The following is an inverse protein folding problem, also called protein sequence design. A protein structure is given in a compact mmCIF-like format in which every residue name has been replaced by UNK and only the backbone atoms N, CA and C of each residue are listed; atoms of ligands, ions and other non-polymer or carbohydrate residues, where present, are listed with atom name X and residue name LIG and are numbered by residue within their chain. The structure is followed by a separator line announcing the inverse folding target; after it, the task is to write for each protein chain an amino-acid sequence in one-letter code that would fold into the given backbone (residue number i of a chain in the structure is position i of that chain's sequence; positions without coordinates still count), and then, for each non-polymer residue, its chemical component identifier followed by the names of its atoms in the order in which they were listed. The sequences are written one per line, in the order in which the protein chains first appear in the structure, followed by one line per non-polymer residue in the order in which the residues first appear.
data_IF_595560216270
#
_entry.id   IF_595560216270
#
_cell.length_a   1.000
_cell.length_b   1.000
_cell.length_c   1.000
_cell.angle_alpha   90.00
_cell.angle_beta   90.00
_cell.angle_gamma   90.00
#
_symmetry.space_group_name_H-M   'P 1'
#
loop_
_entity.id
_entity.type
_entity.pdbx_description
1 polymer ?
#
# COMPACT_ATOMS: atom_id res chain seq x y z
N UNK A 1 -6.31 -2.52 0.74
CA UNK A 1 -6.53 -1.81 0.04
C UNK A 1 -5.42 -0.47 0.29
N UNK A 2 -5.37 0.25 -0.53
CA UNK A 2 -4.59 2.08 -0.47
C UNK A 2 -5.26 2.81 -0.71
N UNK A 3 -4.62 4.25 -0.33
CA UNK A 3 -5.77 5.07 -0.53
C UNK A 3 -4.24 6.36 -1.07
N UNK A 4 -4.50 7.72 -1.92
CA UNK A 4 -4.07 8.47 -1.88
C UNK A 4 -4.35 9.93 -1.47
N UNK A 5 -3.90 10.60 -0.31
CA UNK A 5 -4.54 11.69 0.37
C UNK A 5 -4.06 12.72 -0.72
N UNK A 6 -2.97 12.99 -1.83
CA UNK A 6 -3.12 13.68 -2.37
C UNK A 6 -4.07 13.68 -3.48
N UNK A 7 -4.28 12.56 -4.40
CA UNK A 7 -5.33 12.41 -5.52
C UNK A 7 -6.78 12.46 -4.88
N UNK A 8 -6.80 12.59 -3.85
CA UNK A 8 -8.61 12.12 -2.96
C UNK A 8 -8.76 10.86 -3.80
N UNK A 9 -7.92 10.21 -3.73
CA UNK A 9 -8.74 8.60 -4.17
C UNK A 9 -8.06 7.03 -3.73
N UNK A 10 -9.25 6.42 -3.22
CA UNK A 10 -9.04 4.95 -2.94
C UNK A 10 -9.12 4.01 -3.45
N UNK A 11 -8.14 2.84 -3.33
CA UNK A 11 -8.25 1.72 -4.49
C UNK A 11 -8.32 0.63 -3.52
N UNK A 12 -9.41 -0.47 -3.57
CA UNK A 12 -9.30 -1.94 -3.44
C UNK A 12 -9.45 -3.19 -4.42
N UNK A 13 -9.19 -4.09 -4.31
CA UNK A 13 -9.26 -5.15 -4.99
C UNK A 13 -9.74 -6.53 -4.53
N UNK A 14 -9.96 -7.50 -5.32
CA UNK A 14 -10.61 -8.98 -4.70
C UNK A 14 -9.26 -9.36 -5.43
N UNK A 15 -8.41 -10.06 -3.93
CA UNK A 15 -7.59 -11.21 -3.59
C UNK A 15 -8.05 -12.46 -4.08
N UNK A 16 -7.92 -13.04 -5.44
CA UNK A 16 -8.26 -14.21 -5.56
C UNK A 16 -7.53 -15.38 -4.34
N UNK A 17 -8.28 -15.94 -3.64
CA UNK A 17 -7.59 -16.52 -2.46
C UNK A 17 -6.49 -17.51 -2.97
N UNK A 18 -5.02 -17.13 -3.40
CA UNK A 18 -3.78 -17.77 -3.18
C UNK A 18 -3.56 -18.41 -1.71
N UNK A 19 -2.87 -19.51 -1.64
CA UNK A 19 -2.20 -19.80 -0.18
C UNK A 19 -1.45 -18.93 0.61
N UNK A 20 -0.91 -18.01 0.00
CA UNK A 20 0.10 -16.77 1.08
C UNK A 20 -1.17 -15.65 1.50
N UNK A 21 -2.03 -16.12 1.44
CA UNK A 21 -3.09 -14.44 1.95
C UNK A 21 -3.71 -14.51 2.64
N UNK A 22 -3.70 -15.77 3.32
CA UNK A 22 -3.77 -16.18 4.90
C UNK A 22 -2.66 -15.42 5.83
N UNK A 23 -1.51 -15.20 5.19
CA UNK A 23 -0.33 -14.01 6.11
C UNK A 23 -0.62 -12.95 5.72
N UNK A 24 -1.20 -12.11 7.22
CA UNK A 24 -1.40 -11.24 7.07
C UNK A 24 -0.32 -9.69 7.27
N UNK A 25 1.04 -10.58 7.12
CA UNK A 25 2.21 -9.78 6.51
C UNK A 25 2.18 -9.61 5.52
N UNK A 26 2.05 -10.55 4.78
CA UNK A 26 2.30 -10.51 2.99
C UNK A 26 1.14 -10.19 2.42
N UNK A 27 -0.17 -9.99 3.06
CA UNK A 27 -1.21 -8.44 2.78
C UNK A 27 -0.98 -7.60 2.84
N UNK A 28 0.07 -6.95 4.08
CA UNK A 28 0.18 -5.89 4.39
C UNK A 28 1.52 -5.14 3.81
N UNK A 29 2.29 -5.82 3.14
CA UNK A 29 3.12 -5.77 2.08
C UNK A 29 2.70 -5.65 0.91
N UNK A 30 1.66 -6.56 0.26
CA UNK A 30 1.17 -6.40 -0.79
C UNK A 30 0.38 -5.21 -0.95
N UNK A 31 -0.45 -4.84 0.00
CA UNK A 31 -0.95 -3.46 0.07
C UNK A 31 -0.04 -2.32 -0.08
N UNK A 32 0.94 -2.10 0.19
CA UNK A 32 1.99 -1.53 0.09
C UNK A 32 2.91 -1.34 -1.37
N UNK A 33 2.89 -2.53 -2.17
CA UNK A 33 3.83 -2.77 -2.98
C UNK A 33 2.71 -2.36 -4.32
N UNK A 34 1.32 -2.70 -3.92
CA UNK A 34 0.46 -2.19 -4.94
C UNK A 34 0.74 -0.63 -4.88
N UNK A 35 0.56 0.01 -3.66
CA UNK A 35 0.69 1.89 -3.58
C UNK A 35 1.83 2.47 -4.40
N UNK A 36 2.89 1.53 -4.40
CA UNK A 36 4.13 2.03 -4.75
C UNK A 36 4.06 2.08 -6.49
N UNK A 37 3.83 0.63 -6.68
CA UNK A 37 3.02 0.75 -8.48
C UNK A 37 2.41 1.35 -8.83
N UNK A 38 1.17 2.02 -8.12
CA UNK A 38 0.36 2.77 -8.71
C UNK A 38 0.59 4.17 -8.71
N UNK A 39 1.65 4.64 -8.03
CA UNK A 39 2.58 6.02 -7.93
C UNK A 39 3.60 5.81 -8.72
N UNK A 40 4.07 4.96 -8.89
CA UNK A 40 5.43 5.07 -10.00
C UNK A 40 4.89 5.48 -11.34
N UNK A 41 4.06 4.89 -11.54
CA UNK A 41 3.27 5.22 -13.21
C UNK A 41 2.73 6.75 -13.23
N UNK A 42 3.22 7.50 -11.91
CA UNK A 42 2.46 9.03 -12.41
C UNK A 42 3.64 9.82 -11.56
N UNK A 43 4.64 9.39 -10.99
CA UNK A 43 5.59 10.06 -10.40
C UNK A 43 6.80 10.50 -11.18
N UNK A 44 7.58 11.61 -11.32
CA UNK A 44 8.73 11.54 -11.96
C UNK A 44 10.09 11.21 -11.59
N UNK A 45 11.42 11.54 -12.33
CA UNK A 45 12.39 10.78 -12.11
C UNK A 45 12.79 11.80 -10.92
N UNK A 46 13.35 11.81 -9.78
CA UNK A 46 13.64 12.70 -8.99
C UNK A 46 12.30 13.37 -7.71
N UNK A 47 11.29 12.28 -7.90
CA UNK A 47 10.32 12.79 -6.96
C UNK A 47 10.20 12.10 -5.48
N UNK A 48 9.77 12.28 -5.01
CA UNK A 48 9.94 11.31 -3.81
C UNK A 48 8.32 11.20 -3.07
N UNK A 49 8.32 9.37 -2.85
CA UNK A 49 7.56 8.79 -2.60
C UNK A 49 7.15 8.80 -1.06
N UNK A 50 6.28 8.93 -0.47
CA UNK A 50 6.33 8.57 0.67
C UNK A 50 4.79 8.02 1.34
N UNK A 51 4.62 6.46 1.74
CA UNK A 51 4.11 5.22 1.91
C UNK A 51 3.99 5.42 3.49
N UNK A 52 2.65 5.40 3.91
CA UNK A 52 2.20 5.00 5.38
C UNK A 52 1.66 4.16 5.34
N UNK A 53 1.61 3.32 6.58
CA UNK A 53 1.58 1.94 6.73
C UNK A 53 1.26 2.04 8.50
N UNK A 54 0.15 1.21 9.28
CA UNK A 54 0.87 0.70 10.67
C UNK A 54 1.37 -0.55 10.98
N UNK A 55 1.22 -1.18 9.71
CA UNK A 55 2.47 -2.39 9.91
C UNK A 55 3.99 -2.34 9.81
N UNK A 56 4.45 -2.52 11.21
CA UNK A 56 5.95 -2.02 11.51
C UNK A 56 6.41 -3.48 11.00
N UNK A 57 6.35 -4.46 10.70
CA UNK A 57 6.87 -5.97 9.98
C UNK A 57 7.01 -5.13 8.36
N UNK A 58 6.38 -4.14 8.07
CA UNK A 58 6.12 -3.88 6.69
C UNK A 58 7.25 -2.88 6.45
N UNK A 59 7.46 -1.69 7.49
CA UNK A 59 8.30 -0.93 7.23
C UNK A 59 9.76 -1.78 7.45
N UNK A 60 9.90 -2.32 8.20
CA UNK A 60 10.74 -3.27 8.67
C UNK A 60 11.65 -4.15 7.31
N UNK A 61 10.71 -4.29 6.81
CA UNK A 61 11.26 -5.11 5.57
C UNK A 61 11.37 -4.01 4.09
N UNK A 62 10.67 -2.97 4.10
CA UNK A 62 11.44 -1.61 3.16
C UNK A 62 12.40 -1.53 3.88
N UNK A 63 12.77 -1.10 5.21
CA UNK A 63 13.93 0.03 5.53
C UNK A 63 14.87 -0.83 6.32
N UNK A 64 14.67 -1.96 6.22
CA UNK A 64 15.70 -2.99 6.67
C UNK A 64 16.50 -4.15 5.78
N UNK A 65 15.75 -4.18 5.15
CA UNK A 65 16.14 -5.39 4.20
C UNK A 65 16.38 -7.09 4.35
N UNK A 66 15.43 -7.12 5.73
CA UNK A 66 15.45 -8.43 6.32
C UNK A 66 14.26 -8.87 5.55
N UNK A 67 14.25 -9.49 4.60
CA UNK A 67 12.94 -10.44 3.88
C UNK A 67 13.43 -12.22 4.32
N UNK A 68 12.47 -12.53 4.60
CA UNK A 68 12.32 -13.99 4.13
C UNK A 68 12.20 -13.94 2.97
N UNK A 69 13.07 -15.57 2.24
CA UNK A 69 12.57 -15.49 0.98
C UNK A 69 11.58 -15.28 0.49
N UNK A 70 10.28 -15.75 1.06
CA UNK A 70 8.99 -15.47 0.51
C UNK A 70 8.78 -14.36 0.03
N UNK A 71 9.36 -13.67 0.38
CA UNK A 71 8.77 -11.82 0.17
C UNK A 71 9.57 -11.27 -1.19
N UNK A 72 10.87 -12.43 -1.39
CA UNK A 72 12.00 -11.84 -2.57
C UNK A 72 11.67 -11.18 -3.57
N UNK A 73 10.74 -12.20 -4.15
CA UNK A 73 10.21 -11.62 -5.64
C UNK A 73 9.61 -10.53 -5.55
N UNK A 74 8.62 -10.29 -4.91
CA UNK A 74 8.02 -8.83 -4.53
C UNK A 74 8.51 -7.79 -4.29
N UNK A 75 10.07 -7.90 -3.40
CA UNK A 75 10.61 -7.15 -2.89
C UNK A 75 11.36 -6.40 -4.25
N UNK A 76 11.78 -7.35 -4.91
CA UNK A 76 12.55 -7.45 -6.25
C UNK A 76 12.19 -6.12 -7.40
N UNK A 77 10.63 -6.56 -7.16
CA UNK A 77 9.47 -5.97 -8.15
C UNK A 77 9.41 -4.67 -7.77
N UNK A 78 9.41 -4.61 -6.48
CA UNK A 78 9.57 -2.90 -5.91
C UNK A 78 10.30 -2.27 -6.27
N UNK A 79 11.69 -2.69 -6.22
CA UNK A 79 12.80 -2.07 -6.26
C UNK A 79 12.86 -1.84 -7.79
N UNK A 80 12.86 -3.05 -8.91
CA UNK A 80 12.96 -2.50 -9.82
C UNK A 80 11.39 -1.46 -10.51
N UNK A 81 10.62 -1.33 -9.46
CA UNK A 81 9.71 -0.13 -9.86
C UNK A 81 9.82 1.52 -9.46
N UNK A 82 10.86 1.10 -8.64
CA UNK A 82 11.31 2.72 -7.74
C UNK A 82 12.64 2.98 -8.62
N UNK A 83 13.61 1.89 -9.02
CA UNK A 83 14.57 2.27 -9.86
C UNK A 83 14.54 2.89 -11.69
N UNK A 84 13.21 2.08 -11.83
CA UNK A 84 12.80 2.14 -13.34
C UNK A 84 12.04 3.63 -13.50
N UNK A 85 11.05 4.33 -12.35
CA UNK A 85 10.49 5.51 -11.88
C UNK A 85 11.65 6.27 -11.92
N UNK A 86 13.06 6.01 -10.88
CA UNK A 86 13.75 7.06 -10.72
C UNK A 86 13.66 7.28 -9.61
N UNK A 87 12.70 7.18 -8.60
CA UNK A 87 12.15 7.79 -7.33
C UNK A 87 12.60 7.53 -6.26
N UNK A 88 12.49 8.62 -5.70
CA UNK A 88 12.89 8.44 -3.82
C UNK A 88 11.87 7.66 -3.34
N UNK A 89 11.58 6.47 -2.93
CA UNK A 89 10.76 5.73 -1.74
C UNK A 89 11.38 6.01 -0.37
N UNK A 90 10.32 5.66 0.54
CA UNK A 90 9.90 5.94 2.29
C UNK A 90 9.16 5.63 2.42
N UNK A 91 9.20 4.31 3.98
CA UNK A 91 7.82 3.87 4.38
C UNK A 91 7.85 4.43 5.60
N UNK A 92 6.65 4.54 5.82
CA UNK A 92 6.93 5.23 7.74
C UNK A 92 5.54 4.60 8.28
N UNK A 93 5.97 4.20 9.85
CA UNK A 93 4.58 3.74 10.54
C UNK A 93 3.40 5.14 10.62
N UNK A 94 2.21 4.91 10.97
CA UNK A 94 1.80 5.39 11.47
C UNK A 94 0.81 4.41 12.61
N UNK A 95 -0.03 4.90 13.69
CA UNK A 95 -0.72 4.41 14.42
C UNK A 95 -2.17 3.91 13.48
N UNK A 96 -2.74 2.50 14.04
CA UNK A 96 -3.87 1.96 13.26
C UNK A 96 -4.82 3.38 13.06
N UNK A 97 -5.58 3.69 14.20
CA UNK A 97 -6.28 4.94 14.02
C UNK A 97 -6.56 6.14 13.54
N UNK A 98 -4.93 6.69 12.83
CA UNK A 98 -4.99 6.74 11.28
C UNK A 98 -4.62 6.42 9.93
N UNK A 99 -4.98 5.21 9.86
CA UNK A 99 -5.06 4.51 8.98
C UNK A 99 -6.39 3.89 8.29
N UNK A 100 -7.76 4.43 8.88
CA UNK A 100 -8.82 4.23 9.03
C UNK A 100 -9.49 3.71 7.36
N UNK A 101 -9.30 4.46 6.50
CA UNK A 101 -9.14 4.33 5.23
C UNK A 101 -8.76 3.52 4.47
N UNK A 102 -7.99 3.57 4.66
CA UNK A 102 -6.65 2.13 3.72
C UNK A 102 -7.39 0.28 4.82
N UNK A 103 -7.19 0.44 5.90
CA UNK A 103 -8.26 -0.77 7.04
C UNK A 103 -9.69 -0.60 6.02
N UNK A 104 -10.17 -0.35 6.10
CA UNK A 104 -11.71 -0.09 5.49
C UNK A 104 -12.05 -0.85 4.28
N UNK A 105 -10.87 -0.13 2.98
CA UNK A 105 -10.49 -0.71 1.82
C UNK A 105 -9.89 -1.95 1.87
N UNK A 106 -9.26 -2.43 2.86
CA UNK A 106 -8.93 -3.74 2.70
C UNK A 106 -10.03 -4.47 3.17
N UNK A 107 -10.83 -4.53 3.42
CA UNK A 107 -12.14 -5.37 3.67
C UNK A 107 -12.83 -6.21 2.59
N UNK A 108 -13.38 -7.09 2.77
CA UNK A 108 -14.37 -7.23 1.45
C UNK A 108 -15.44 -6.87 1.27
N UNK A 109 -15.84 -6.50 3.05
CA UNK A 109 -17.39 -5.55 2.96
C UNK A 109 -16.98 -4.11 3.08
N UNK A 110 -16.92 -3.15 2.38
CA UNK A 110 -16.51 -1.91 2.51
C UNK A 110 -17.88 -1.11 2.75
N UNK A 111 -16.75 -0.19 4.14
CA UNK A 111 -17.96 0.23 4.70
C UNK A 111 -17.84 1.59 4.48
N UNK A 112 -18.64 1.74 3.53
CA UNK A 112 -18.65 3.38 2.15
C UNK A 112 -19.07 4.68 3.40
N UNK A 113 -20.05 3.70 4.06
CA UNK A 113 -20.76 5.26 5.38
C UNK A 113 -19.68 5.70 6.33
N UNK A 114 -18.43 4.97 6.67
CA UNK A 114 -17.47 4.76 7.63
C UNK A 114 -16.21 5.71 6.76
N UNK A 115 -16.02 5.77 5.50
CA UNK A 115 -15.35 6.17 4.37
C UNK A 115 -15.71 7.87 4.11
N UNK A 116 -17.05 7.74 3.66
CA UNK A 116 -17.46 8.76 3.54
C UNK A 116 -17.47 9.97 4.95
N UNK A 117 -17.67 9.52 6.12
CA UNK A 117 -17.35 9.85 7.90
C UNK A 117 -16.29 10.45 7.90
N UNK A 118 -15.24 9.94 7.57
CA UNK A 118 -13.80 10.00 7.14
C UNK A 118 -13.21 11.11 6.00
N UNK A 119 -13.69 11.04 4.91
CA UNK A 119 -13.18 11.50 3.84
C UNK A 119 -14.51 11.30 2.48
N UNK A 120 -15.39 12.40 2.86
CA UNK A 120 -17.01 12.76 2.13
C UNK A 120 -16.52 12.67 0.62
N UNK A 121 -15.35 13.47 -0.21
CA UNK A 121 -15.41 13.01 -1.38
C UNK A 121 -14.62 12.34 -1.79
N UNK A 122 -14.36 11.37 -1.22
CA UNK A 122 -12.86 10.19 -1.72
C UNK A 122 -13.49 9.35 -2.88
N UNK A 123 -13.10 9.65 -4.04
CA UNK A 123 -13.06 8.27 -4.82
C UNK A 123 -12.51 6.96 -4.39
N UNK A 124 -13.47 6.27 -4.72
CA UNK A 124 -13.13 4.84 -4.47
C UNK A 124 -13.24 4.36 -6.02
N UNK A 125 -11.93 3.43 -6.23
CA UNK A 125 -12.08 2.65 -7.47
C UNK A 125 -11.69 1.00 -7.27
N UNK A 126 -12.19 0.33 -8.38
CA UNK A 126 -11.34 -1.14 -8.37
C UNK A 126 -9.94 -0.82 -8.58
N UNK A 127 -8.77 -1.42 -7.97
CA UNK A 127 -7.36 -1.40 -8.39
C UNK A 127 -6.91 -3.12 -9.10
#
# INVERSE_FOLDING_TARGET
GFWSPQMNRGFYGDLSRMPLLDDINFMEYYAVANAISWASKRLEPGDRLKVFTDSMNTVDKFNCGSAEEEYDELIDAVEGLVEDAGIRLSVWLIPAYKNGIADCLSRPDLDLDYISDLRPDLEISRY
#
